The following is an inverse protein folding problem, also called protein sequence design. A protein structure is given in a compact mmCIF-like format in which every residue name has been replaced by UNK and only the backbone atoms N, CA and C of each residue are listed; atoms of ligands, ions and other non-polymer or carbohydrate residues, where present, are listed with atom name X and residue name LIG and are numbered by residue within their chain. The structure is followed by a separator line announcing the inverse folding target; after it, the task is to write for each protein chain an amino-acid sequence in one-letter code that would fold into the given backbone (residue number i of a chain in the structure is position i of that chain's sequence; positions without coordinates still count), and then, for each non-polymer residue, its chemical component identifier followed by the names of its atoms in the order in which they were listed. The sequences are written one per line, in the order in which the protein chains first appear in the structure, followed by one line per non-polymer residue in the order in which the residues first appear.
data_IF_699443805197
#
_entry.id   IF_699443805197
#
_cell.length_a   1.000
_cell.length_b   1.000
_cell.length_c   1.000
_cell.angle_alpha   90.00
_cell.angle_beta   90.00
_cell.angle_gamma   90.00
#
_symmetry.space_group_name_H-M   'P 1'
#
loop_
_entity.id
_entity.type
_entity.pdbx_description
1 polymer ?
#
# COMPACT_ATOMS: atom_id res chain seq x y z
N UNK A 1 16.88 10.31 8.49
CA UNK A 1 18.27 10.85 7.30
C UNK A 1 17.71 11.54 6.99
N UNK A 2 18.63 12.56 5.90
CA UNK A 2 18.20 13.45 4.96
C UNK A 2 17.32 13.14 4.47
N UNK A 3 16.02 13.99 3.79
CA UNK A 3 15.11 13.38 2.80
C UNK A 3 15.59 13.58 1.70
N UNK A 4 16.02 12.17 0.73
CA UNK A 4 16.68 11.73 0.07
C UNK A 4 16.13 12.57 -1.41
N UNK A 5 16.27 12.45 -2.68
CA UNK A 5 15.67 13.31 -3.89
C UNK A 5 14.35 12.15 -4.30
N UNK A 6 13.31 12.33 -4.52
CA UNK A 6 12.35 11.85 -4.35
C UNK A 6 11.87 10.62 -5.13
N UNK A 7 11.51 9.49 -4.24
CA UNK A 7 11.17 8.14 -4.63
C UNK A 7 10.06 8.64 -6.11
N UNK A 8 10.38 8.62 -7.45
CA UNK A 8 9.13 8.94 -8.33
C UNK A 8 8.69 7.89 -8.97
N UNK A 9 7.25 7.91 -8.88
CA UNK A 9 6.48 6.84 -9.01
C UNK A 9 5.37 7.72 -10.29
N UNK A 10 4.89 6.38 -11.34
CA UNK A 10 4.18 6.38 -12.26
C UNK A 10 3.29 5.65 -12.43
N UNK A 11 1.93 6.04 -12.69
CA UNK A 11 0.79 5.28 -12.89
C UNK A 11 1.02 4.10 -14.13
N UNK A 12 2.06 4.33 -15.35
CA UNK A 12 2.01 3.43 -16.13
C UNK A 12 0.94 3.37 -17.30
N UNK A 13 0.48 1.98 -17.19
CA UNK A 13 -0.84 1.91 -18.22
C UNK A 13 -1.94 2.26 -17.09
N UNK A 14 -2.03 2.35 -16.18
CA UNK A 14 -3.37 2.67 -15.25
C UNK A 14 -4.21 3.49 -15.87
N UNK A 15 -5.61 3.66 -16.14
CA UNK A 15 -6.21 4.66 -16.31
C UNK A 15 -6.66 5.47 -15.43
N UNK A 16 -6.98 6.94 -16.05
CA UNK A 16 -6.85 8.28 -14.98
C UNK A 16 -8.03 7.99 -13.99
N UNK A 17 -8.74 7.12 -14.76
CA UNK A 17 -10.04 6.90 -13.15
C UNK A 17 -9.53 6.48 -12.30
N UNK A 18 -8.58 5.85 -12.23
CA UNK A 18 -7.53 4.93 -10.81
C UNK A 18 -6.34 5.99 -9.50
N UNK A 19 -6.15 7.24 -10.63
CA UNK A 19 -5.27 8.39 -10.57
C UNK A 19 -5.67 8.41 -8.86
N UNK A 20 -6.78 8.73 -8.67
CA UNK A 20 -7.21 9.11 -7.12
C UNK A 20 -6.43 7.78 -5.78
N UNK A 21 -6.86 7.31 -6.34
CA UNK A 21 -6.45 5.53 -5.69
C UNK A 21 -5.09 5.10 -5.56
N UNK A 22 -4.32 5.70 -6.66
CA UNK A 22 -2.98 5.65 -6.38
C UNK A 22 -2.55 7.31 -5.82
N UNK A 23 -2.92 8.06 -5.50
CA UNK A 23 -2.52 8.79 -4.27
C UNK A 23 -2.70 8.16 -3.21
N UNK A 24 -3.83 7.99 -3.41
CA UNK A 24 -4.40 7.25 -1.51
C UNK A 24 -3.65 6.46 -1.09
N UNK A 25 -2.80 5.45 -1.80
CA UNK A 25 -2.20 4.40 -1.77
C UNK A 25 -0.45 4.77 -1.46
N UNK A 26 -0.04 5.98 -2.68
CA UNK A 26 1.53 6.23 -2.56
C UNK A 26 1.34 6.78 -0.99
N UNK A 27 0.31 7.55 -0.28
CA UNK A 27 0.40 8.02 0.80
C UNK A 27 0.60 7.58 1.69
N UNK A 28 -0.43 5.97 1.63
CA UNK A 28 0.13 4.83 2.66
C UNK A 28 1.04 4.38 3.11
N UNK A 29 2.02 4.43 1.67
CA UNK A 29 3.27 3.82 1.34
C UNK A 29 3.89 4.50 1.99
N UNK A 30 4.19 6.18 2.22
CA UNK A 30 4.97 7.26 2.56
C UNK A 30 4.93 7.26 3.90
N UNK A 31 3.45 7.37 4.17
CA UNK A 31 3.24 7.17 5.69
C UNK A 31 4.05 6.01 6.70
N UNK A 32 4.22 4.89 5.82
CA UNK A 32 4.50 3.51 6.50
C UNK A 32 6.08 3.93 6.38
N UNK A 33 6.65 3.88 5.28
CA UNK A 33 7.64 4.42 5.75
C UNK A 33 8.75 5.31 6.60
N UNK A 34 7.64 6.74 6.19
CA UNK A 34 8.29 7.56 7.37
C UNK A 34 8.00 7.12 8.97
N UNK A 35 7.17 6.38 8.99
CA UNK A 35 6.85 5.59 10.68
C UNK A 35 7.87 5.00 11.07
N UNK A 36 8.84 3.75 10.03
CA UNK A 36 10.00 3.29 10.60
C UNK A 36 11.32 4.16 10.99
N UNK A 37 11.82 4.11 11.67
CA UNK A 37 13.46 4.08 12.01
C UNK A 37 14.05 3.40 11.05
N UNK A 38 15.71 3.74 10.61
CA UNK A 38 16.46 3.16 9.58
C UNK A 38 17.49 1.52 10.50
N UNK A 39 16.97 1.29 11.53
CA UNK A 39 17.04 0.21 11.88
C UNK A 39 15.52 -0.82 11.78
N UNK A 40 14.65 -0.84 11.69
CA UNK A 40 13.63 -1.46 11.87
C UNK A 40 13.40 -1.46 9.88
N UNK A 41 13.52 -0.51 9.29
CA UNK A 41 13.95 -0.87 7.97
C UNK A 41 15.11 -1.81 7.67
N UNK A 42 16.38 -1.02 7.77
CA UNK A 42 17.44 -2.53 7.38
C UNK A 42 16.91 -3.75 8.08
N UNK A 43 16.35 -4.14 9.29
CA UNK A 43 16.31 -5.50 10.03
C UNK A 43 14.79 -6.11 9.48
N UNK A 44 14.37 -5.35 8.35
CA UNK A 44 12.66 -5.69 8.03
C UNK A 44 13.08 -6.41 6.46
N UNK A 45 14.40 -5.77 5.66
CA UNK A 45 14.63 -6.16 4.78
C UNK A 45 15.84 -7.02 4.87
N UNK A 46 16.45 -7.43 5.90
CA UNK A 46 17.32 -8.38 6.27
C UNK A 46 16.27 -9.79 6.20
N UNK A 47 15.21 -9.35 6.70
CA UNK A 47 14.48 -10.85 7.06
C UNK A 47 13.01 -10.51 6.05
N UNK A 48 13.11 -10.23 4.84
CA UNK A 48 12.10 -10.60 4.08
C UNK A 48 12.23 -11.36 3.60
N UNK A 49 11.19 -12.23 3.51
CA UNK A 49 10.88 -13.14 2.90
C UNK A 49 8.97 -13.14 2.20
N UNK A 50 9.10 -12.79 1.15
CA UNK A 50 8.20 -12.27 0.06
C UNK A 50 7.14 -13.76 0.45
N UNK A 51 7.06 -14.52 0.26
CA UNK A 51 6.90 -16.21 0.54
C UNK A 51 5.94 -16.18 1.59
N UNK A 52 6.54 -15.40 2.76
CA UNK A 52 5.49 -15.56 4.03
C UNK A 52 4.46 -15.19 4.59
N UNK A 53 4.15 -14.73 3.36
CA UNK A 53 2.78 -13.43 3.37
C UNK A 53 1.75 -14.31 4.61
N UNK A 54 0.92 -13.55 5.22
CA UNK A 54 -0.28 -14.00 6.05
C UNK A 54 -1.25 -14.17 5.48
N UNK A 55 -1.52 -15.46 4.69
CA UNK A 55 -2.94 -15.36 3.73
C UNK A 55 -4.11 -15.62 4.56
N UNK A 56 -3.87 -15.74 6.15
CA UNK A 56 -5.31 -15.72 6.84
C UNK A 56 -5.84 -14.23 7.72
N UNK A 57 -4.79 -13.65 7.32
CA UNK A 57 -5.00 -12.08 7.58
C UNK A 57 -5.50 -11.26 6.42
N UNK A 58 -4.69 -11.99 5.36
CA UNK A 58 -5.26 -11.08 3.85
C UNK A 58 -6.66 -11.69 3.71
N UNK A 59 -6.89 -12.65 3.97
CA UNK A 59 -8.35 -13.01 3.62
C UNK A 59 -9.19 -12.54 4.58
N UNK A 60 -9.05 -12.41 6.29
CA UNK A 60 -9.61 -12.14 7.08
C UNK A 60 -10.34 -10.43 6.83
N UNK A 61 -9.01 -9.47 6.09
CA UNK A 61 -9.36 -8.35 5.92
C UNK A 61 -9.95 -8.09 4.62
N UNK A 62 -10.35 -9.00 3.39
CA UNK A 62 -10.80 -8.93 3.01
C UNK A 62 -12.21 -9.20 2.97
N UNK A 63 -12.83 -9.98 3.84
CA UNK A 63 -13.82 -10.08 4.55
C UNK A 63 -14.43 -9.14 5.21
N UNK A 64 -13.18 -8.87 6.23
CA UNK A 64 -14.08 -7.07 6.87
C UNK A 64 -14.25 -6.17 5.64
N UNK A 65 -13.50 -5.63 4.88
CA UNK A 65 -13.98 -4.69 4.25
C UNK A 65 -14.93 -4.87 3.23
N UNK A 66 -15.54 -6.15 2.69
CA UNK A 66 -16.56 -6.22 1.82
C UNK A 66 -18.02 -6.44 2.79
N UNK A 67 -17.57 -6.69 4.59
CA UNK A 67 -19.27 -6.41 5.15
C UNK A 67 -19.31 -4.90 5.40
N UNK A 68 -17.81 -4.06 5.67
CA UNK A 68 -18.19 -2.73 5.36
C UNK A 68 -18.89 -2.17 4.64
N UNK A 69 -17.80 -2.22 3.63
CA UNK A 69 -18.84 -1.96 2.37
C UNK A 69 -20.30 -2.28 2.03
N UNK A 70 -20.92 -3.21 2.39
CA UNK A 70 -22.45 -3.77 1.92
C UNK A 70 -22.92 -2.97 3.08
N UNK A 71 -22.46 -2.44 4.63
CA UNK A 71 -22.94 -2.44 5.12
C UNK A 71 -23.42 -0.87 5.04
N UNK A 72 -22.35 0.35 4.66
CA UNK A 72 -22.45 1.54 3.89
C UNK A 72 -23.49 1.48 2.76
N UNK A 73 -23.32 0.64 1.87
CA UNK A 73 -24.13 0.80 0.54
C UNK A 73 -25.85 0.35 0.76
N UNK A 74 -25.61 -0.82 2.01
CA UNK A 74 -26.96 -0.52 2.35
C UNK A 74 -27.67 0.60 3.25
N UNK A 75 -26.83 1.08 4.23
CA UNK A 75 -27.26 2.61 4.74
C UNK A 75 -27.33 3.79 3.24
N UNK A 76 -26.66 3.87 2.46
CA UNK A 76 -26.74 4.97 1.89
C UNK A 76 -27.83 4.41 0.80
N UNK A 77 -28.50 3.14 0.45
CA UNK A 77 -29.67 3.00 -0.53
C UNK A 77 -30.92 2.86 0.44
N UNK A 78 -30.92 2.77 1.76
CA UNK A 78 -31.71 2.78 2.74
C UNK A 78 -32.46 4.43 3.05
N UNK A 79 -31.15 5.06 2.76
CA UNK A 79 -31.58 6.49 3.01
C UNK A 79 -31.91 7.03 1.71
N UNK A 80 -31.52 6.56 0.74
CA UNK A 80 -31.83 6.89 -0.72
C UNK A 80 -33.55 6.38 -0.94
N UNK A 81 -33.80 5.82 -0.56
CA UNK A 81 -35.72 5.65 0.02
C UNK A 81 -35.68 3.52 -0.91
N UNK A 82 -34.54 3.18 -1.11
CA UNK A 82 -35.15 1.66 -1.59
C UNK A 82 -35.47 1.10 -0.30
N UNK A 83 -36.76 -0.32 -0.99
CA UNK A 83 -36.88 -1.25 0.07
C UNK A 83 -35.64 -2.01 1.12
N UNK A 84 -35.98 -2.63 2.21
CA UNK A 84 -34.88 -3.33 2.73
C UNK A 84 -34.34 -4.11 1.97
N UNK A 85 -35.46 -5.57 1.26
CA UNK A 85 -35.03 -6.07 0.78
C UNK A 85 -33.99 -5.94 -0.61
N UNK A 86 -34.43 -4.53 -1.44
CA UNK A 86 -33.73 -4.41 -2.28
C UNK A 86 -32.63 -3.96 -2.20
N UNK A 87 -32.16 -2.64 -1.20
CA UNK A 87 -31.16 -2.63 -0.41
C UNK A 87 -30.16 -3.71 0.11
N UNK A 88 -30.60 -4.83 0.71
CA UNK A 88 -30.20 -5.99 0.69
C UNK A 88 -29.26 -6.41 -0.73
N UNK A 89 -30.31 -6.79 -1.25
CA UNK A 89 -29.45 -7.15 -2.43
C UNK A 89 -28.80 -6.33 -3.32
N UNK A 90 -28.99 -5.38 -3.65
CA UNK A 90 -27.77 -4.49 -4.13
C UNK A 90 -26.84 -3.91 -3.49
N UNK A 91 -26.89 -3.83 -2.35
CA UNK A 91 -25.67 -3.89 -1.39
C UNK A 91 -24.12 -5.04 -1.44
N UNK A 92 -25.30 -6.73 -1.31
CA UNK A 92 -24.53 -7.45 -1.40
C UNK A 92 -23.83 -7.43 -2.76
N UNK A 93 -24.74 -7.25 -3.45
CA UNK A 93 -23.63 -7.36 -5.17
C UNK A 93 -22.85 -6.55 -5.49
N UNK A 94 -23.11 -5.41 -4.89
CA UNK A 94 -22.34 -3.94 -4.83
C UNK A 94 -20.75 -4.38 -3.74
N UNK A 95 -21.16 -5.39 -2.72
CA UNK A 95 -19.97 -5.82 -2.05
C UNK A 95 -18.86 -6.49 -2.68
N UNK A 96 -19.63 -7.66 -3.67
CA UNK A 96 -18.86 -9.07 -4.14
C UNK A 96 -18.57 -8.12 -4.80
N UNK A 97 -18.80 -7.53 -6.15
CA UNK A 97 -17.81 -6.95 -6.95
C UNK A 97 -16.94 -6.33 -6.94
N UNK A 98 -16.93 -5.14 -6.05
CA UNK A 98 -15.82 -4.40 -4.95
C UNK A 98 -14.53 -5.10 -4.66
N UNK A 99 -15.24 -6.56 -4.02
CA UNK A 99 -13.87 -7.15 -3.14
C UNK A 99 -13.29 -8.13 -4.10
N UNK A 100 -13.54 -8.33 -5.29
CA UNK A 100 -13.17 -8.81 -6.57
C UNK A 100 -12.07 -8.05 -7.09
N UNK A 101 -12.23 -6.44 -6.71
CA UNK A 101 -10.64 -6.23 -7.26
C UNK A 101 -10.21 -5.61 -6.28
N UNK A 102 -10.03 -5.60 -5.01
CA UNK A 102 -9.48 -5.18 -3.98
C UNK A 102 -8.45 -6.59 -3.23
N UNK A 103 -7.25 -5.56 -2.95
CA UNK A 103 -6.27 -6.00 -2.27
C UNK A 103 -6.16 -5.72 -0.75
N UNK A 104 -5.37 -6.67 0.29
CA UNK A 104 -5.16 -6.51 1.49
C UNK A 104 -3.67 -5.66 1.30
N UNK A 105 -3.64 -4.47 2.02
CA UNK A 105 -2.40 -4.07 1.87
C UNK A 105 -1.28 -3.67 3.16
N UNK A 106 0.49 -3.74 2.67
CA UNK A 106 0.98 -3.39 3.33
C UNK A 106 1.33 -2.04 3.50
N UNK A 107 1.53 -1.20 4.51
CA UNK A 107 2.10 0.30 4.23
C UNK A 107 3.42 -0.23 5.32
N UNK A 108 4.81 0.27 4.74
CA UNK A 108 4.70 0.51 3.25
C UNK A 108 4.83 -1.10 2.76
N UNK A 109 4.85 -1.58 1.61
CA UNK A 109 5.37 -3.11 0.92
C UNK A 109 6.04 -3.31 1.84
N UNK A 110 6.45 -4.89 1.51
CA UNK A 110 7.20 -5.57 2.72
C UNK A 110 8.22 -5.70 1.70
N UNK A 111 8.29 -5.57 0.52
CA UNK A 111 9.98 -4.88 -0.22
C UNK A 111 10.42 -3.50 -0.12
N UNK A 112 10.01 -3.10 0.65
CA UNK A 112 10.10 -1.20 1.30
C UNK A 112 10.65 -1.75 2.90
N UNK A 113 10.31 -2.61 3.21
CA UNK A 113 10.24 -2.60 4.83
C UNK A 113 9.15 -3.04 5.56
N UNK A 114 8.49 -3.21 4.98
CA UNK A 114 6.78 -3.41 5.28
C UNK A 114 6.72 -5.15 6.38
N UNK A 115 5.75 -4.43 7.72
CA UNK A 115 5.69 -5.31 8.68
C UNK A 115 5.18 -6.52 7.79
N UNK A 116 4.76 -7.63 8.27
CA UNK A 116 3.65 -8.98 7.55
C UNK A 116 2.20 -8.43 8.11
N UNK A 117 1.60 -7.02 8.14
CA UNK A 117 0.64 -7.23 9.07
C UNK A 117 -0.55 -6.11 7.87
N UNK A 118 -1.48 -6.25 7.42
CA UNK A 118 -2.20 -5.63 7.12
C UNK A 118 -2.63 -4.34 7.27
N UNK A 119 -2.54 -3.27 6.86
CA UNK A 119 -2.51 -1.69 7.11
C UNK A 119 -4.06 -1.28 6.56
N UNK A 120 -4.07 -1.67 4.84
CA UNK A 120 -5.74 -0.79 5.05
C UNK A 120 -5.73 -2.10 3.85
N UNK A 121 -6.70 -1.77 2.49
CA UNK A 121 -7.49 -2.22 1.52
C UNK A 121 -7.74 -1.14 0.45
N UNK A 122 -7.33 -1.83 -1.00
CA UNK A 122 -6.95 -0.96 -2.19
C UNK A 122 -7.22 -1.86 -3.49
N UNK A 123 -7.20 -1.13 -4.43
CA UNK A 123 -7.65 -1.56 -5.55
C UNK A 123 -6.25 -2.85 -5.96
N UNK A 124 -6.32 -3.52 -6.26
CA UNK A 124 -5.72 -4.77 -6.43
C UNK A 124 -4.25 -4.36 -7.77
N UNK A 125 -4.69 -3.95 -8.91
CA UNK A 125 -3.99 -2.96 -9.63
C UNK A 125 -3.11 -2.34 -9.69
N UNK A 126 -3.93 -1.37 -8.74
CA UNK A 126 -2.73 0.16 -8.80
C UNK A 126 -2.26 -0.80 -7.73
N UNK A 127 -2.47 -1.65 -6.84
CA UNK A 127 -1.36 -1.58 -5.52
C UNK A 127 -0.16 -2.58 -6.03
N UNK A 128 -0.57 -3.86 -7.26
CA UNK A 128 0.36 -4.23 -8.25
C UNK A 128 0.92 -2.82 -9.09
N UNK A 129 0.49 -1.93 -9.06
CA UNK A 129 1.82 -1.13 -10.04
C UNK A 129 2.81 -0.34 -8.83
N UNK A 130 2.51 -0.29 -8.10
CA UNK A 130 2.85 0.38 -6.91
C UNK A 130 4.21 -0.34 -6.48
N UNK A 131 3.77 -1.37 -6.55
CA UNK A 131 4.96 -3.34 -5.61
C UNK A 131 5.61 -3.19 -6.59
N UNK A 132 5.65 -2.99 -7.89
CA UNK A 132 6.38 -3.63 -9.17
C UNK A 132 7.30 -2.41 -9.73
N UNK A 133 7.45 -1.30 -9.13
CA UNK A 133 7.96 -0.21 -8.94
C UNK A 133 9.26 -0.10 -8.24
N UNK A 134 8.60 -0.37 -7.28
CA UNK A 134 9.78 -0.71 -5.94
C UNK A 134 11.22 -1.31 -6.43
N UNK A 135 11.04 -2.37 -7.36
CA UNK A 135 11.98 -2.77 -7.62
C UNK A 135 12.64 -2.84 -8.95
N UNK A 136 11.74 -2.03 -9.88
CA UNK A 136 11.96 -1.50 -10.94
C UNK A 136 13.34 -0.83 -11.30
N UNK A 137 13.88 -0.76 -12.47
CA UNK A 137 14.89 -0.25 -12.61
C UNK A 137 15.11 0.28 -14.09
N UNK A 138 15.31 1.89 -14.32
CA UNK A 138 15.55 2.06 -15.53
C UNK A 138 16.91 2.08 -15.93
N UNK A 139 16.92 2.10 -17.54
CA UNK A 139 18.39 1.70 -17.63
C UNK A 139 19.36 2.95 -17.40
N UNK A 140 20.61 2.75 -16.93
CA UNK A 140 20.98 3.59 -15.98
C UNK A 140 21.01 4.52 -14.64
N UNK A 141 20.31 3.79 -14.03
CA UNK A 141 19.51 4.53 -13.13
C UNK A 141 19.25 3.00 -11.61
N UNK A 142 19.55 3.36 -10.53
CA UNK A 142 19.49 2.37 -9.03
C UNK A 142 17.80 2.24 -9.22
N UNK A 143 17.25 0.94 -8.15
CA UNK A 143 16.17 0.40 -8.22
C UNK A 143 15.78 1.65 -7.00
N UNK A 144 14.21 2.28 -6.73
CA UNK A 144 14.01 2.95 -5.24
C UNK A 144 14.56 2.16 -4.22
N UNK A 145 14.19 0.63 -3.96
CA UNK A 145 15.10 -0.05 -3.06
C UNK A 145 16.39 0.03 -2.70
N UNK A 146 16.93 -0.14 -4.13
CA UNK A 146 18.57 0.31 -3.77
C UNK A 146 18.83 1.75 -3.21
N UNK A 147 18.32 2.63 -4.19
CA UNK A 147 18.26 4.19 -3.12
C UNK A 147 17.72 4.33 -1.90
N UNK A 148 17.24 3.68 -1.38
CA UNK A 148 16.78 3.55 0.15
C UNK A 148 17.67 2.43 1.14
N UNK A 149 17.86 1.33 0.28
CA UNK A 149 19.09 1.08 1.46
C UNK A 149 20.48 1.36 1.20
N UNK A 150 21.15 1.86 -0.04
CA UNK A 150 21.92 2.90 0.27
C UNK A 150 22.11 3.94 1.03
N UNK A 151 21.08 4.58 1.37
CA UNK A 151 21.18 5.81 2.20
C UNK A 151 20.75 5.50 3.96
N UNK A 152 19.84 4.34 3.97
CA UNK A 152 20.25 3.70 5.27
C UNK A 152 21.27 3.30 5.91
N UNK A 153 22.18 2.67 4.88
CA UNK A 153 23.29 2.21 5.40
C UNK A 153 24.52 3.03 5.71
N UNK A 154 23.96 4.20 4.91
CA UNK A 154 24.91 5.40 5.74
C UNK A 154 24.59 6.03 7.22
N UNK A 155 23.37 5.60 7.66
CA UNK A 155 23.12 6.15 9.06
C UNK A 155 24.55 5.25 10.36
N UNK A 156 24.91 6.43 10.91
CA UNK A 156 25.71 5.37 11.95
C UNK A 156 25.17 4.48 12.44
N UNK A 157 25.72 3.29 13.11
CA UNK A 157 24.78 2.23 14.07
C UNK A 157 23.92 2.96 14.99
N UNK A 158 24.94 3.49 15.96
CA UNK A 158 24.60 4.17 17.25
C UNK A 158 23.52 5.22 17.12
N UNK A 159 22.79 5.32 15.39
CA UNK A 159 21.94 6.72 15.33
C UNK A 159 20.76 6.11 14.70
N UNK A 160 21.02 4.52 14.41
CA UNK A 160 19.67 4.35 13.54
C UNK A 160 18.32 4.03 14.44
N UNK A 161 18.06 3.59 15.77
CA UNK A 161 16.95 3.52 15.97
C UNK A 161 16.09 4.54 16.61
N UNK A 162 16.85 5.93 16.37
CA UNK A 162 16.51 7.34 16.61
C UNK A 162 15.65 8.20 15.44
N UNK A 163 16.66 7.83 14.17
CA UNK A 163 16.80 7.91 12.73
C UNK A 163 15.21 7.68 12.08
N UNK A 164 14.38 8.41 11.68
CA UNK A 164 13.17 8.03 10.74
C UNK A 164 13.97 7.94 9.32
N UNK A 165 13.13 7.03 8.55
CA UNK A 165 13.53 6.64 6.71
C UNK A 165 13.51 7.97 6.52
N UNK A 166 12.13 8.89 6.71
CA UNK A 166 12.14 10.17 5.68
C UNK A 166 12.36 10.12 4.41
N UNK A 167 11.50 8.88 3.92
CA UNK A 167 11.20 8.56 2.42
C UNK A 167 10.21 9.50 1.63
N UNK A 168 10.54 10.41 0.50
CA UNK A 168 9.04 10.82 -0.28
C UNK A 168 9.15 10.15 -1.43
N UNK A 169 7.59 9.90 -1.81
CA UNK A 169 7.45 8.98 -2.73
C UNK A 169 6.56 10.75 -4.00
N UNK A 170 6.72 10.60 -5.05
CA UNK A 170 6.14 11.56 -5.51
C UNK A 170 5.68 10.89 -7.20
N UNK A 171 5.04 11.61 -7.85
CA UNK A 171 4.74 11.72 -9.75
C UNK A 171 5.97 11.60 -10.21
N UNK A 172 6.54 10.97 -11.09
CA UNK A 172 7.35 10.83 -12.08
C UNK A 172 6.97 12.56 -12.64
N UNK A 173 7.95 13.25 -13.13
CA UNK A 173 7.91 14.28 -14.21
C UNK A 173 7.71 13.55 -15.50
#
# INVERSE_FOLDING_TARGET
MPRKDSLCFSPQTLPASKSKEMDRQWKGQEQGLNDMSVEEYLEARKALDPKNRDQKAAKAARSSFKQKTQAKTFKELRSSGSSLEEAERLAQEHADATVETMNALHNPDLVAGGKNKIADSGDGEVNQTIGRQWSHKKRGQTTRIQDLDDAASKVPVGKRKGTKMNGRLERCK
#
